data_IF_641500655747
#
_entry.id   IF_641500655747
#
_cell.length_a   1.000
_cell.length_b   1.000
_cell.length_c   1.000
_cell.angle_alpha   90.00
_cell.angle_beta   90.00
_cell.angle_gamma   90.00
#
_symmetry.space_group_name_H-M   'P 1'
#
loop_
_entity.id
_entity.type
_entity.pdbx_description
1 polymer ?
#
# COMPACT_ATOMS: atom_id res chain seq x y z
N UNK A 1 18.12 1.60 -17.04
CA UNK A 1 17.47 2.03 -16.32
C UNK A 1 17.01 2.00 -15.16
N UNK A 2 17.81 2.99 -14.46
CA UNK A 2 17.34 3.05 -13.02
C UNK A 2 16.55 3.23 -12.04
N UNK A 3 15.94 2.10 -11.39
CA UNK A 3 14.80 1.98 -10.70
C UNK A 3 14.81 1.07 -9.64
N UNK A 4 13.73 0.84 -9.28
CA UNK A 4 13.01 -0.24 -8.12
C UNK A 4 12.45 -1.64 -8.83
N UNK A 5 12.98 -2.59 -8.10
CA UNK A 5 12.65 -4.03 -8.37
C UNK A 5 11.91 -4.76 -7.58
N UNK A 6 10.79 -4.78 -7.32
CA UNK A 6 9.54 -4.93 -6.18
C UNK A 6 9.47 -6.15 -6.57
N UNK A 7 9.44 -7.28 -4.99
CA UNK A 7 9.00 -8.66 -5.30
C UNK A 7 7.84 -8.44 -4.35
N UNK A 8 6.83 -9.10 -4.56
CA UNK A 8 5.55 -8.74 -3.85
C UNK A 8 4.48 -10.47 -4.20
N UNK A 9 4.29 -10.92 -3.29
CA UNK A 9 3.25 -11.76 -3.59
C UNK A 9 3.05 -12.99 -4.64
N UNK A 10 4.78 -13.40 -4.67
CA UNK A 10 5.44 -14.35 -6.06
C UNK A 10 5.82 -13.83 -7.15
N UNK A 11 5.29 -12.34 -7.00
CA UNK A 11 5.40 -11.24 -8.41
C UNK A 11 6.78 -10.43 -8.51
N UNK A 12 6.76 -10.32 -9.71
CA UNK A 12 8.16 -9.20 -9.63
C UNK A 12 7.61 -7.99 -10.58
N UNK A 13 8.09 -6.25 -9.83
CA UNK A 13 7.65 -5.28 -10.72
C UNK A 13 8.96 -4.63 -10.64
N UNK A 14 9.10 -4.25 -11.98
CA UNK A 14 9.60 -3.16 -12.18
C UNK A 14 9.74 -1.50 -12.43
N UNK A 15 9.81 -0.94 -11.78
CA UNK A 15 9.34 0.12 -11.69
C UNK A 15 10.45 1.20 -11.98
N UNK A 16 10.11 1.97 -12.88
CA UNK A 16 10.98 2.99 -12.82
C UNK A 16 10.42 3.67 -14.42
N UNK A 17 11.48 5.33 -14.29
CA UNK A 17 10.73 6.07 -15.73
C UNK A 17 12.16 6.36 -16.41
N UNK A 18 12.35 6.88 -17.43
CA UNK A 18 13.31 7.71 -18.00
C UNK A 18 13.07 9.29 -17.84
N UNK A 19 11.82 9.89 -17.50
CA UNK A 19 11.19 11.29 -17.00
C UNK A 19 10.76 11.66 -16.22
N UNK A 20 10.38 10.58 -15.36
CA UNK A 20 9.53 10.88 -13.82
C UNK A 20 10.30 10.36 -12.98
N UNK A 21 10.07 10.92 -11.21
CA UNK A 21 10.39 10.24 -9.99
C UNK A 21 9.66 9.17 -10.06
N UNK A 22 10.19 7.86 -9.73
CA UNK A 22 9.36 6.64 -9.22
C UNK A 22 9.41 6.89 -8.00
N UNK A 23 8.55 6.25 -7.00
CA UNK A 23 8.28 5.95 -5.53
C UNK A 23 7.80 4.73 -5.27
N UNK A 24 8.27 4.03 -3.88
CA UNK A 24 7.66 3.27 -3.60
C UNK A 24 7.21 3.21 -2.36
N UNK A 25 6.29 2.83 -1.40
CA UNK A 25 5.10 3.47 -0.73
C UNK A 25 4.87 2.16 -0.12
N UNK A 26 5.26 1.81 1.00
CA UNK A 26 4.50 0.55 2.58
C UNK A 26 4.38 1.48 2.77
N UNK A 27 2.33 0.55 3.53
CA UNK A 27 2.14 1.69 5.07
C UNK A 27 1.82 0.36 5.90
N UNK A 28 1.51 0.62 6.60
CA UNK A 28 1.04 -0.31 7.95
C UNK A 28 0.53 0.44 8.84
N UNK A 29 -0.63 -0.23 9.25
CA UNK A 29 -1.78 0.38 10.54
C UNK A 29 -2.38 -0.89 10.85
N UNK A 30 -2.85 -0.68 12.28
CA UNK A 30 -3.59 -1.86 12.80
C UNK A 30 -4.10 -3.00 12.63
N UNK A 31 -5.05 -2.75 11.03
CA UNK A 31 -5.24 -3.56 10.20
C UNK A 31 -5.15 -4.28 8.98
N UNK A 32 -4.33 -3.27 8.11
CA UNK A 32 -3.94 -3.45 6.77
C UNK A 32 -2.37 -3.33 6.41
N UNK A 33 -1.74 -3.79 5.47
CA UNK A 33 -1.04 -3.67 5.10
C UNK A 33 -1.00 -3.04 3.84
N UNK A 34 -0.38 -2.08 2.95
CA UNK A 34 -0.21 -1.54 1.35
C UNK A 34 0.90 -1.00 0.99
N UNK A 35 1.36 -2.04 -0.09
CA UNK A 35 2.45 -1.24 -1.41
C UNK A 35 1.37 -0.73 -2.17
N UNK A 36 2.15 0.70 -2.43
CA UNK A 36 2.38 1.36 -3.63
C UNK A 36 3.45 1.84 -4.29
N UNK A 37 3.58 1.37 -5.55
CA UNK A 37 5.04 1.96 -6.12
C UNK A 37 4.33 2.26 -8.20
N UNK A 38 5.15 3.22 -8.19
CA UNK A 38 5.05 3.61 -9.35
C UNK A 38 5.44 5.83 -9.83
N UNK A 39 4.43 6.15 -11.05
CA UNK A 39 5.00 7.61 -11.32
C UNK A 39 4.05 8.44 -11.10
N UNK A 40 3.08 8.73 -12.27
CA UNK A 40 1.90 8.96 -12.75
C UNK A 40 0.69 8.20 -12.45
N UNK A 41 1.58 7.00 -13.52
CA UNK A 41 0.98 5.68 -13.41
C UNK A 41 1.30 4.13 -12.47
N UNK A 42 0.27 3.71 -11.88
CA UNK A 42 0.62 2.63 -10.64
C UNK A 42 1.78 1.04 -11.24
N UNK A 43 2.39 0.69 -11.28
CA UNK A 43 2.88 -0.52 -11.66
C UNK A 43 2.96 -1.44 -10.43
N UNK A 44 2.66 -1.12 -9.05
CA UNK A 44 2.34 -1.71 -8.41
C UNK A 44 1.31 -1.43 -6.92
N UNK A 45 0.10 -1.87 -6.88
CA UNK A 45 -0.62 -1.56 -6.20
C UNK A 45 -1.56 -2.72 -5.26
N UNK A 46 -1.03 -3.14 -4.07
CA UNK A 46 -1.61 -4.06 -2.72
C UNK A 46 -2.17 -3.83 -2.04
N UNK A 47 -3.43 -4.41 -1.49
CA UNK A 47 -3.90 -4.45 -0.22
C UNK A 47 -4.21 -5.60 0.31
N UNK A 48 -3.40 -5.32 1.85
CA UNK A 48 -3.48 -7.10 2.82
C UNK A 48 -4.00 -6.51 4.01
N UNK A 49 -4.72 -7.99 4.85
CA UNK A 49 -5.06 -7.86 5.46
C UNK A 49 -3.84 -8.17 6.86
N UNK A 50 -3.48 -7.62 7.73
CA UNK A 50 -2.31 -7.36 8.53
C UNK A 50 -2.00 -8.71 9.05
N UNK A 51 -1.15 -9.50 8.77
CA UNK A 51 -1.11 -10.43 9.64
C UNK A 51 0.61 -10.81 9.42
N UNK A 52 0.80 -11.25 10.38
CA UNK A 52 2.63 -12.09 10.38
C UNK A 52 2.72 -13.12 8.96
N UNK A 53 3.77 -12.77 9.22
CA UNK A 53 4.50 -13.45 7.70
C UNK A 53 4.19 -13.03 6.05
N UNK A 54 3.84 -11.57 6.04
CA UNK A 54 3.96 -10.60 5.36
C UNK A 54 5.01 -10.00 4.78
N UNK A 55 5.33 -10.60 3.58
CA UNK A 55 6.68 -10.26 2.96
C UNK A 55 6.67 -8.76 1.59
N UNK A 56 7.64 -8.58 1.42
CA UNK A 56 8.09 -7.93 0.68
C UNK A 56 8.98 -7.22 0.08
N UNK A 57 9.95 -7.17 -0.82
CA UNK A 57 11.60 -7.10 -1.39
C UNK A 57 11.83 -6.13 -2.32
N UNK A 58 12.44 -4.87 -1.69
CA UNK A 58 12.70 -3.73 -2.60
C UNK A 58 14.32 -3.22 -3.13
N UNK A 59 14.34 -3.34 -4.58
CA UNK A 59 15.90 -3.73 -4.78
C UNK A 59 16.05 -2.42 -5.71
N UNK A 60 16.75 -1.51 -5.65
CA UNK A 60 17.52 -0.43 -6.24
C UNK A 60 18.55 -0.95 -7.73
N UNK A 61 18.13 -0.88 -9.18
CA UNK A 61 19.21 -1.66 -9.63
C UNK A 61 19.24 -1.25 -11.38
N UNK A 62 19.42 -1.03 -12.10
CA UNK A 62 19.43 -0.75 -13.34
C UNK A 62 18.53 -1.70 -14.04
N UNK A 63 17.68 -1.80 -14.92
CA UNK A 63 17.13 -2.70 -16.18
C UNK A 63 16.74 -2.06 -17.12
N UNK A 64 16.36 -2.95 -18.17
CA UNK A 64 16.40 -2.65 -19.65
C UNK A 64 14.80 -1.18 -19.71
N UNK A 65 13.54 -2.44 -19.47
CA UNK A 65 12.14 -1.96 -19.78
C UNK A 65 11.59 -1.94 -18.09
N UNK A 66 10.54 -1.24 -18.22
CA UNK A 66 9.94 -1.49 -16.59
C UNK A 66 8.76 -2.15 -16.74
N UNK A 67 8.08 -2.91 -16.39
CA UNK A 67 6.72 -3.21 -16.05
C UNK A 67 5.68 -2.52 -16.60
N UNK A 68 4.72 -3.19 -17.53
CA UNK A 68 3.70 -2.14 -17.82
C UNK A 68 2.76 -1.85 -16.56
N UNK A 69 2.27 -0.53 -16.53
CA UNK A 69 1.38 0.13 -15.89
C UNK A 69 0.51 -1.17 -15.35
N UNK A 70 -0.36 -0.86 -14.05
CA UNK A 70 -1.98 -1.07 -14.01
C UNK A 70 -2.45 -0.06 -14.64
N UNK A 71 -3.42 -1.13 -15.57
CA UNK A 71 -4.47 -0.64 -16.63
C UNK A 71 -5.59 -1.38 -16.19
N UNK A 72 -6.80 -1.55 -16.90
CA UNK A 72 -8.11 -2.02 -17.33
C UNK A 72 -7.48 -3.19 -18.27
N UNK A 73 -6.53 -3.39 -18.71
CA UNK A 73 -6.10 -4.39 -19.50
C UNK A 73 -5.23 -5.15 -18.70
N UNK A 74 -4.43 -5.03 -18.45
CA UNK A 74 -2.82 -5.66 -18.32
C UNK A 74 -3.20 -6.19 -16.58
N UNK A 75 -3.40 -5.08 -15.56
CA UNK A 75 -3.35 -6.05 -14.12
C UNK A 75 -3.97 -5.79 -13.42
N UNK A 76 -4.86 -6.41 -12.38
CA UNK A 76 -5.23 -6.44 -11.60
C UNK A 76 -5.03 -5.55 -9.58
N UNK A 77 -5.34 -4.70 -9.24
CA UNK A 77 -5.29 -4.55 -7.68
C UNK A 77 -4.95 -5.47 -6.83
N UNK A 78 -4.52 -5.84 -6.34
CA UNK A 78 -3.93 -7.03 -5.29
C UNK A 78 -4.94 -6.91 -4.31
N UNK A 79 -6.07 -7.11 -4.19
CA UNK A 79 -6.92 -7.00 -2.98
C UNK A 79 -7.00 -8.37 -2.53
N UNK A 80 -6.26 -8.74 -1.14
CA UNK A 80 -6.92 -9.31 0.04
C UNK A 80 -8.45 -9.51 0.24
N UNK A 81 -8.65 -11.06 -0.20
CA UNK A 81 -10.18 -11.05 0.01
C UNK A 81 -10.36 -10.83 1.68
N UNK A 82 -9.77 -11.09 2.38
CA UNK A 82 -9.68 -11.04 3.73
C UNK A 82 -9.92 -9.14 4.05
N UNK A 83 -8.74 -8.63 3.90
CA UNK A 83 -8.84 -7.06 3.49
C UNK A 83 -10.16 -6.64 3.21
N UNK A 84 -10.63 -7.17 1.71
CA UNK A 84 -11.84 -6.84 1.06
C UNK A 84 -13.76 -6.93 1.91
N UNK A 85 -13.46 -7.89 2.66
CA UNK A 85 -14.36 -8.16 3.49
C UNK A 85 -14.50 -7.18 4.85
N UNK A 86 -13.04 -7.16 5.30
CA UNK A 86 -13.00 -6.20 6.08
C UNK A 86 -13.29 -4.69 6.14
N UNK A 87 -13.14 -4.39 5.22
CA UNK A 87 -13.08 -3.06 4.74
C UNK A 87 -14.53 -2.70 4.12
N UNK A 88 -14.96 -3.67 4.03
CA UNK A 88 -16.81 -3.63 3.37
C UNK A 88 -17.40 -3.56 4.77
N UNK A 89 -16.80 -3.46 6.27
CA UNK A 89 -17.73 -3.57 7.58
C UNK A 89 -17.87 -2.02 7.46
N UNK A 90 -18.81 -1.64 7.25
CA UNK A 90 -19.15 -0.17 8.14
C UNK A 90 -19.27 0.14 9.32
N UNK A 91 -18.79 -0.86 10.58
CA UNK A 91 -17.98 -0.37 11.89
C UNK A 91 -16.60 -0.47 11.57
N UNK A 92 -15.79 -0.89 11.13
CA UNK A 92 -14.43 -1.09 10.45
C UNK A 92 -14.06 0.31 10.59
N UNK A 93 -12.78 -0.02 11.78
CA UNK A 93 -12.17 1.69 12.74
C UNK A 93 -13.21 2.12 13.39
N UNK A 94 -14.33 1.96 13.33
CA UNK A 94 -15.07 2.64 14.33
C UNK A 94 -14.64 2.55 15.73
N UNK A 95 -13.96 1.62 16.37
CA UNK A 95 -13.33 1.57 17.55
C UNK A 95 -11.64 2.58 17.46
N UNK A 96 -11.71 2.30 16.65
CA UNK A 96 -10.57 3.58 16.71
C UNK A 96 -10.64 5.03 16.71
N UNK A 97 -12.07 4.92 16.06
CA UNK A 97 -12.01 6.39 16.03
C UNK A 97 -12.91 6.78 17.01
N UNK A 98 -13.44 5.91 17.68
CA UNK A 98 -14.05 6.33 19.31
C UNK A 98 -12.94 6.83 19.89
N UNK A 99 -11.75 5.46 19.86
CA UNK A 99 -10.64 5.66 20.93
C UNK A 99 -9.97 7.28 20.45
N UNK A 100 -9.56 7.54 19.54
CA UNK A 100 -9.09 9.00 18.59
C UNK A 100 -10.48 10.32 19.42
N UNK A 101 -11.80 9.63 19.26
CA UNK A 101 -12.62 10.87 19.86
C UNK A 101 -11.78 11.36 21.43
N UNK A 102 -12.53 9.79 22.04
CA UNK A 102 -12.14 9.95 23.72
C UNK A 102 -11.17 10.56 24.03
N UNK A 103 -10.13 10.77 23.44
CA UNK A 103 -8.70 11.09 23.79
C UNK A 103 -8.62 12.32 23.33
N UNK A 104 -8.62 13.06 22.14
CA UNK A 104 -9.44 13.87 21.65
C UNK A 104 -10.78 15.07 22.69
N UNK A 105 -11.23 14.60 23.22
CA UNK A 105 -12.10 14.53 24.31
C UNK A 105 -11.58 15.18 25.27
N UNK A 106 -10.81 14.06 25.88
CA UNK A 106 -9.88 14.25 27.34
C UNK A 106 -8.78 15.61 27.05
N UNK A 107 -8.40 15.52 26.11
CA UNK A 107 -7.59 16.82 25.82
C UNK A 107 -8.02 18.15 25.62
N UNK A 108 -8.88 18.39 25.12
CA UNK A 108 -9.67 19.66 25.02
C UNK A 108 -10.40 19.95 26.63
N UNK A 109 -10.98 19.07 27.24
CA UNK A 109 -11.22 18.94 28.58
C UNK A 109 -10.08 18.94 29.68
N UNK A 110 -8.79 19.17 29.75
CA UNK A 110 -8.10 19.77 30.58
C UNK A 110 -7.55 20.78 30.28
N UNK A 111 -8.36 21.24 29.34
CA UNK A 111 -7.54 22.69 28.70
C UNK A 111 -8.20 24.52 29.49
N UNK A 112 -9.52 23.37 30.06
CA UNK A 112 -10.66 23.99 30.78
C UNK A 112 -10.61 24.10 32.49
#
# INVERSE_FOLDING_TARGET
>A
MLGFIVKHLGRTYKIGSLREQVSVIALINTHYFCIEGGCSDPFICSFQKLREGLEFEIEVTEFDDPSDPISEKNQIIEIDPEYRQMASDPDFGLDYKLEMFRRLESILKKDH
#
